data_IF_701718795371
#
_entry.id   IF_701718795371
#
_cell.length_a   1.000
_cell.length_b   1.000
_cell.length_c   1.000
_cell.angle_alpha   90.00
_cell.angle_beta   90.00
_cell.angle_gamma   90.00
#
_symmetry.space_group_name_H-M   'P 1'
#
loop_
_entity.id
_entity.type
_entity.pdbx_description
1 polymer ?
#
# COMPACT_ATOMS: atom_id res chain seq x y z
N UNK A 1 -9.38 -69.37 -47.82
CA UNK A 1 -8.11 -68.45 -47.93
C UNK A 1 -7.96 -67.00 -47.99
N UNK A 2 -7.94 -66.16 -47.46
CA UNK A 2 -6.51 -65.28 -46.94
C UNK A 2 -7.15 -64.23 -47.71
N UNK A 3 -7.15 -62.99 -47.27
CA UNK A 3 -7.00 -61.91 -46.13
C UNK A 3 -6.85 -60.95 -46.77
N UNK A 4 -7.49 -59.54 -45.90
CA UNK A 4 -6.58 -57.85 -45.85
C UNK A 4 -6.22 -57.75 -46.68
N UNK A 5 -7.11 -56.27 -47.20
CA UNK A 5 -6.74 -55.10 -46.32
C UNK A 5 -5.27 -54.62 -46.65
N UNK A 6 -4.99 -52.87 -46.73
CA UNK A 6 -5.77 -52.16 -45.70
C UNK A 6 -5.13 -50.88 -46.43
N UNK A 7 -6.12 -49.48 -46.16
CA UNK A 7 -5.51 -48.24 -46.04
C UNK A 7 -4.96 -47.56 -47.05
N UNK A 8 -4.45 -46.12 -47.12
CA UNK A 8 -5.64 -44.83 -46.53
C UNK A 8 -4.61 -43.39 -47.36
N UNK A 9 -5.23 -42.60 -47.40
CA UNK A 9 -5.11 -40.92 -47.03
C UNK A 9 -6.58 -40.22 -47.55
N UNK A 10 -7.32 -39.90 -47.00
CA UNK A 10 -7.34 -38.68 -45.56
C UNK A 10 -7.55 -37.34 -46.21
N UNK A 11 -8.33 -36.80 -46.65
CA UNK A 11 -8.85 -35.23 -45.93
C UNK A 11 -10.12 -35.15 -45.55
N UNK A 12 -10.57 -34.70 -44.81
CA UNK A 12 -11.58 -34.60 -44.56
C UNK A 12 -11.97 -33.31 -43.41
N UNK A 13 -13.43 -32.15 -43.93
CA UNK A 13 -13.60 -31.08 -42.99
C UNK A 13 -13.85 -30.11 -43.48
N UNK A 14 -15.02 -30.33 -44.03
CA UNK A 14 -16.54 -30.06 -43.21
C UNK A 14 -16.68 -28.66 -43.13
N UNK A 15 -17.89 -27.77 -43.92
CA UNK A 15 -19.20 -27.94 -43.81
C UNK A 15 -19.49 -27.61 -42.00
N UNK A 16 -20.13 -26.99 -41.62
CA UNK A 16 -20.98 -25.99 -42.04
C UNK A 16 -21.81 -24.66 -40.84
N UNK A 17 -22.29 -23.63 -41.25
CA UNK A 17 -23.15 -22.89 -40.91
C UNK A 17 -23.85 -23.39 -39.24
N UNK A 18 -23.41 -22.74 -38.02
CA UNK A 18 -25.35 -21.52 -38.34
C UNK A 18 -25.31 -20.69 -37.03
N UNK A 19 -25.10 -19.58 -37.11
CA UNK A 19 -26.67 -18.49 -36.42
C UNK A 19 -26.37 -18.32 -35.05
N UNK A 20 -25.93 -17.02 -34.53
CA UNK A 20 -26.91 -16.66 -33.53
C UNK A 20 -26.82 -15.31 -33.09
N UNK A 21 -27.86 -14.22 -33.32
CA UNK A 21 -28.44 -12.86 -32.46
C UNK A 21 -28.28 -13.24 -31.21
N UNK A 22 -27.03 -11.79 -31.15
CA UNK A 22 -27.08 -11.89 -28.92
C UNK A 22 -26.29 -10.45 -29.12
N UNK A 23 -27.59 -9.24 -28.82
CA UNK A 23 -27.35 -8.53 -28.03
C UNK A 23 -25.51 -8.01 -27.57
N UNK A 24 -25.51 -6.99 -28.43
CA UNK A 24 -24.48 -5.80 -28.58
C UNK A 24 -24.77 -5.11 -26.94
N UNK A 25 -24.84 -5.87 -25.82
CA UNK A 25 -24.86 -4.97 -24.37
C UNK A 25 -23.76 -4.26 -24.37
N UNK A 26 -24.09 -3.31 -24.47
CA UNK A 26 -22.85 -1.95 -24.30
C UNK A 26 -22.27 -2.33 -23.37
N UNK A 27 -21.01 -2.19 -23.53
CA UNK A 27 -19.81 -2.87 -22.09
C UNK A 27 -20.12 -1.84 -20.82
N UNK A 28 -20.60 -2.06 -20.44
CA UNK A 28 -20.61 -1.25 -19.14
C UNK A 28 -19.36 -1.11 -18.44
N UNK A 29 -19.15 0.05 -18.73
CA UNK A 29 -17.62 0.84 -18.40
C UNK A 29 -17.64 0.27 -16.92
N UNK A 30 -17.04 -0.82 -16.80
CA UNK A 30 -17.04 -1.00 -15.59
C UNK A 30 -16.42 0.12 -14.42
N UNK A 31 -17.51 1.19 -13.93
CA UNK A 31 -16.89 2.27 -12.85
C UNK A 31 -16.13 1.42 -11.92
N UNK A 32 -14.60 1.59 -11.85
CA UNK A 32 -13.59 1.49 -10.94
C UNK A 32 -14.06 2.20 -10.12
N UNK A 33 -15.13 1.75 -9.42
CA UNK A 33 -15.20 2.22 -7.88
C UNK A 33 -13.88 2.39 -7.29
N UNK A 34 -13.14 3.47 -7.50
CA UNK A 34 -11.88 2.76 -6.30
C UNK A 34 -12.41 1.66 -4.93
N UNK A 35 -11.52 0.56 -4.79
CA UNK A 35 -11.63 -0.41 -3.77
C UNK A 35 -11.29 0.01 -2.46
N UNK A 36 -11.98 1.21 -2.26
CA UNK A 36 -11.22 1.93 -0.71
C UNK A 36 -11.38 1.38 0.36
N UNK A 37 -11.96 -0.19 0.41
CA UNK A 37 -11.40 -1.06 1.43
C UNK A 37 -10.54 -1.73 1.34
N UNK A 38 -9.65 -2.14 0.24
CA UNK A 38 -8.45 -3.33 0.12
C UNK A 38 -7.38 -2.83 1.58
N UNK A 39 -6.99 -2.06 2.24
CA UNK A 39 -6.16 -2.17 3.18
C UNK A 39 -7.58 -2.01 4.79
N UNK A 40 -8.47 -1.98 4.79
CA UNK A 40 -9.02 -2.23 6.24
C UNK A 40 -8.87 -2.96 6.92
N UNK A 41 -8.10 -3.08 8.23
CA UNK A 41 -7.86 -4.17 9.13
C UNK A 41 -6.46 -4.36 9.08
N UNK A 42 -5.71 -3.67 8.27
CA UNK A 42 -4.32 -4.38 7.71
C UNK A 42 -3.26 -3.48 8.15
N UNK A 43 -2.63 -4.56 8.42
CA UNK A 43 -0.85 -3.95 9.61
C UNK A 43 0.05 -3.98 8.65
N UNK A 44 1.04 -3.17 8.20
CA UNK A 44 2.21 -3.01 7.55
C UNK A 44 3.36 -2.43 8.10
N UNK A 45 4.53 -3.05 8.30
CA UNK A 45 5.79 -2.70 8.97
C UNK A 45 6.94 -2.05 7.97
N UNK A 46 7.83 -1.41 8.36
CA UNK A 46 8.79 -0.76 7.38
C UNK A 46 9.76 -1.67 8.00
N UNK A 47 11.09 -2.21 6.84
CA UNK A 47 12.03 -3.58 7.35
C UNK A 47 12.90 -2.92 8.69
N UNK A 48 12.92 -1.42 9.35
CA UNK A 48 13.33 -1.39 10.46
C UNK A 48 12.92 -1.24 11.87
N UNK A 49 11.66 -1.58 11.85
CA UNK A 49 10.39 -2.31 12.81
C UNK A 49 10.57 -0.73 13.29
N UNK A 50 10.82 0.81 12.80
CA UNK A 50 10.05 1.92 13.55
C UNK A 50 8.62 2.44 13.12
N UNK A 51 8.23 1.66 12.11
CA UNK A 51 7.31 2.22 11.47
C UNK A 51 6.29 1.54 11.32
N UNK A 52 5.07 1.40 11.66
CA UNK A 52 4.02 0.46 11.40
C UNK A 52 2.87 1.87 11.05
N UNK A 53 2.22 1.12 10.26
CA UNK A 53 0.48 1.51 9.53
C UNK A 53 -0.21 0.59 9.70
N UNK A 54 -1.51 1.02 10.46
CA UNK A 54 -2.58 0.36 10.74
C UNK A 54 -4.02 0.49 10.09
N UNK A 55 -4.17 0.28 8.89
CA UNK A 55 -4.99 1.02 8.10
C UNK A 55 -6.56 1.00 9.10
N UNK A 56 -7.22 1.47 10.10
CA UNK A 56 -7.99 1.27 11.04
C UNK A 56 -9.81 1.17 9.84
N UNK A 57 -9.82 2.07 8.59
CA UNK A 57 -10.65 2.49 8.04
C UNK A 57 -9.82 3.21 6.36
N UNK A 58 -10.64 3.14 5.29
CA UNK A 58 -10.34 3.89 4.06
C UNK A 58 -9.93 5.19 4.71
N UNK A 59 -10.37 6.06 5.20
CA UNK A 59 -10.01 7.45 5.21
C UNK A 59 -9.11 7.88 6.66
N UNK A 60 -8.85 6.29 7.64
CA UNK A 60 -8.29 7.16 8.23
C UNK A 60 -6.85 5.50 8.85
N UNK A 61 -5.72 6.02 9.43
CA UNK A 61 -4.57 5.32 10.07
C UNK A 61 -4.02 5.60 10.92
N UNK A 62 -3.25 4.35 11.93
CA UNK A 62 -3.21 4.81 13.16
C UNK A 62 -1.75 4.42 12.28
N UNK A 63 -0.56 5.73 12.85
CA UNK A 63 0.87 5.41 12.76
C UNK A 63 1.77 4.91 14.04
N UNK A 64 2.51 4.02 13.97
CA UNK A 64 2.91 3.80 15.27
C UNK A 64 4.45 4.00 14.77
N UNK A 65 5.42 4.36 16.02
CA UNK A 65 6.45 4.79 16.40
C UNK A 65 6.65 3.89 17.30
N UNK A 66 7.80 3.06 17.25
CA UNK A 66 8.79 2.10 17.89
C UNK A 66 10.08 2.12 17.69
N UNK A 67 10.53 3.48 18.62
CA UNK A 67 12.36 3.63 19.45
C UNK A 67 12.83 2.34 19.66
N UNK A 68 13.68 1.56 19.78
CA UNK A 68 14.00 0.86 20.58
C UNK A 68 14.74 1.58 21.57
N UNK A 69 14.43 1.43 22.96
CA UNK A 69 15.33 1.92 24.27
C UNK A 69 14.40 2.99 24.12
N UNK A 70 13.38 3.70 23.54
CA UNK A 70 12.87 4.93 23.95
C UNK A 70 12.19 4.98 25.24
N UNK A 71 12.28 5.62 26.54
CA UNK A 71 11.30 5.79 27.67
C UNK A 71 10.10 6.13 27.34
N UNK A 72 9.86 6.25 26.17
CA UNK A 72 8.45 6.91 25.81
C UNK A 72 7.67 5.81 25.29
N UNK A 73 8.64 4.63 25.54
CA UNK A 73 7.67 3.77 24.11
C UNK A 73 7.05 3.97 23.49
N UNK A 74 6.22 2.66 22.44
CA UNK A 74 5.57 2.66 21.46
C UNK A 74 4.59 4.35 21.21
N UNK A 75 4.78 5.10 19.72
CA UNK A 75 4.05 6.41 19.97
C UNK A 75 2.87 6.23 18.87
N UNK A 76 1.48 6.90 19.35
CA UNK A 76 0.36 6.05 18.38
C UNK A 76 0.17 7.34 17.80
N UNK A 77 -0.34 7.37 16.74
CA UNK A 77 -1.22 8.90 15.77
C UNK A 77 -2.62 8.19 15.18
N UNK A 78 -3.56 8.46 15.48
CA UNK A 78 -4.57 8.31 14.46
C UNK A 78 -4.63 9.57 13.71
N UNK A 79 -4.23 9.07 12.10
CA UNK A 79 -4.11 10.26 11.22
C UNK A 79 -4.93 10.08 9.52
N UNK A 80 -5.33 11.29 9.13
CA UNK A 80 -6.44 10.93 8.39
C UNK A 80 -5.96 10.93 7.06
N UNK A 81 -6.13 9.81 6.38
CA UNK A 81 -5.67 9.36 4.59
C UNK A 81 -6.76 9.43 3.96
N UNK A 82 -6.27 9.09 2.54
CA UNK A 82 -7.10 9.04 1.38
C UNK A 82 -6.42 8.17 0.43
N UNK A 83 -7.38 7.33 -0.60
CA UNK A 83 -6.32 7.08 -1.94
C UNK A 83 -6.91 7.45 -3.22
N UNK A 84 -5.66 7.76 -3.90
CA UNK A 84 -6.24 7.89 -5.28
C UNK A 84 -5.40 7.01 -6.40
N UNK A 85 -6.30 5.90 -6.95
CA UNK A 85 -5.88 4.54 -7.38
C UNK A 85 -5.32 3.64 -5.78
N UNK A 86 -3.98 3.06 -6.43
CA UNK A 86 -3.17 2.95 -5.67
C UNK A 86 -2.09 3.78 -4.78
N UNK A 87 -2.08 4.66 -4.71
CA UNK A 87 -1.63 5.87 -4.09
C UNK A 87 -2.37 6.40 -2.90
N UNK A 88 -1.53 5.80 -1.54
CA UNK A 88 -2.03 6.81 -0.40
C UNK A 88 -1.29 7.46 -0.06
N UNK A 89 -1.97 8.76 0.75
CA UNK A 89 -1.64 10.18 0.72
C UNK A 89 -2.16 10.00 2.67
N UNK A 90 -1.11 10.55 3.31
CA UNK A 90 -1.53 10.52 4.80
C UNK A 90 -1.78 11.99 5.23
N UNK A 91 -2.28 12.53 5.56
CA UNK A 91 -2.13 13.76 5.91
C UNK A 91 -0.99 14.33 6.79
N UNK A 92 -0.80 15.34 6.93
CA UNK A 92 0.88 16.13 7.40
C UNK A 92 0.19 16.19 8.93
N UNK A 93 0.85 15.70 9.82
CA UNK A 93 0.61 15.77 11.35
C UNK A 93 1.85 15.83 12.04
N UNK A 94 1.81 16.71 13.19
CA UNK A 94 2.30 17.61 13.38
C UNK A 94 2.43 17.74 15.30
N UNK A 95 3.30 17.54 16.31
CA UNK A 95 2.61 17.83 17.58
C UNK A 95 3.63 19.31 17.73
N UNK A 96 3.32 20.30 18.67
CA UNK A 96 4.10 21.04 19.52
C UNK A 96 4.23 20.84 20.95
N UNK A 97 5.86 20.62 21.29
CA UNK A 97 6.51 20.28 22.31
C UNK A 97 6.63 22.27 23.07
N UNK A 98 7.22 21.83 24.18
CA UNK A 98 8.04 22.86 25.25
C UNK A 98 9.29 23.16 24.81
N UNK A 99 9.98 22.29 23.62
CA UNK A 99 11.00 22.32 23.19
C UNK A 99 11.08 22.67 21.49
N UNK A 100 10.38 22.83 20.83
CA UNK A 100 9.73 23.09 19.24
C UNK A 100 8.39 22.01 18.92
N UNK A 101 8.40 22.52 17.48
CA UNK A 101 7.41 22.19 16.75
C UNK A 101 8.00 20.40 16.01
N UNK A 102 7.25 19.61 16.47
CA UNK A 102 8.20 18.52 16.05
C UNK A 102 6.97 17.54 14.45
N UNK A 103 7.82 17.54 13.34
CA UNK A 103 6.99 16.72 12.40
C UNK A 103 7.06 15.34 12.57
N UNK A 104 6.14 14.54 13.14
CA UNK A 104 5.88 13.45 12.80
C UNK A 104 6.17 12.88 11.61
N UNK A 105 4.86 13.67 10.82
CA UNK A 105 4.68 13.11 9.73
C UNK A 105 4.35 14.57 8.11
N UNK A 106 4.87 14.38 7.13
CA UNK A 106 4.29 15.19 6.30
C UNK A 106 4.88 14.82 4.90
N UNK A 107 3.92 14.83 4.23
CA UNK A 107 3.68 14.47 2.62
C UNK A 107 4.19 13.28 2.35
N UNK A 108 3.55 12.52 3.16
CA UNK A 108 3.41 10.97 3.10
C UNK A 108 2.77 10.63 1.47
N UNK A 109 3.21 10.29 0.80
CA UNK A 109 2.54 9.32 -0.60
C UNK A 109 3.51 7.61 -0.51
N UNK A 110 2.37 6.67 -0.52
CA UNK A 110 2.33 5.95 -0.69
C UNK A 110 2.27 4.82 -1.81
N UNK A 111 2.74 4.20 -2.33
CA UNK A 111 2.15 3.21 -3.61
C UNK A 111 1.93 1.84 -3.26
N UNK A 112 0.91 1.58 -3.56
CA UNK A 112 0.71 0.27 -3.03
C UNK A 112 0.97 -0.61 -4.04
N UNK A 113 1.38 -1.76 -3.66
CA UNK A 113 2.06 -2.84 -4.99
C UNK A 113 2.39 -4.13 -4.05
N UNK A 114 0.94 -4.88 -4.32
CA UNK A 114 0.46 -6.56 -3.52
C UNK A 114 0.41 -6.04 -2.21
N UNK A 115 1.43 -6.90 -1.67
CA UNK A 115 1.73 -7.11 -0.09
C UNK A 115 2.91 -6.17 0.35
N UNK A 116 3.03 -4.70 -0.47
CA UNK A 116 4.59 -3.57 -0.31
C UNK A 116 3.62 -2.50 -0.40
N UNK A 117 4.32 -1.58 0.25
CA UNK A 117 3.83 -0.14 0.04
C UNK A 117 5.11 0.27 0.48
N UNK A 118 5.38 0.88 -0.85
CA UNK A 118 6.71 2.09 -1.16
C UNK A 118 5.97 3.51 -0.86
N UNK A 119 7.03 4.04 0.04
CA UNK A 119 6.92 5.92 0.29
C UNK A 119 7.91 6.70 0.33
N UNK A 120 7.19 7.81 0.27
CA UNK A 120 8.66 8.71 0.56
C UNK A 120 7.92 9.63 1.86
N UNK A 121 8.18 10.14 2.57
CA UNK A 121 7.40 11.07 3.72
C UNK A 121 9.27 12.21 4.48
N UNK A 122 8.38 13.28 5.35
CA UNK A 122 9.27 13.85 6.43
C UNK A 122 8.70 13.50 7.22
N UNK A 123 10.22 13.36 8.46
CA UNK A 123 9.88 12.81 9.61
C UNK A 123 10.38 13.79 10.60
N UNK A 124 10.59 13.85 11.84
CA UNK A 124 11.84 14.39 12.30
C UNK A 124 12.39 13.32 13.29
N UNK A 125 13.96 13.72 13.24
CA UNK A 125 15.02 13.45 14.08
C UNK A 125 15.04 13.81 15.24
N UNK A 126 15.61 13.86 16.42
CA UNK A 126 15.85 13.94 17.34
C UNK A 126 17.11 13.91 18.00
N UNK A 127 17.98 14.95 18.17
CA UNK A 127 19.69 14.90 18.78
C UNK A 127 19.39 15.59 20.38
N UNK A 128 20.28 14.51 21.07
CA UNK A 128 20.61 15.03 22.77
C UNK A 128 21.61 15.62 22.31
N UNK A 129 22.36 16.74 22.18
CA UNK A 129 23.91 17.29 22.01
C UNK A 129 24.14 16.75 24.03
N UNK A 130 25.45 16.44 23.93
CA UNK A 130 26.47 15.90 25.23
C UNK A 130 26.46 17.50 26.10
N UNK A 131 25.80 17.40 27.11
CA UNK A 131 25.56 18.48 27.96
C UNK A 131 24.03 19.08 27.85
N UNK A 132 23.07 19.16 27.02
CA UNK A 132 22.38 19.61 26.59
C UNK A 132 21.02 19.51 27.46
N UNK A 133 20.15 20.26 28.09
CA UNK A 133 18.99 19.09 28.79
C UNK A 133 17.94 19.25 27.46
N UNK A 134 17.83 19.49 26.47
CA UNK A 134 16.90 19.92 25.84
C UNK A 134 17.08 19.23 24.37
N UNK A 135 16.53 18.19 23.78
CA UNK A 135 16.55 17.84 22.24
C UNK A 135 16.55 18.75 21.26
N UNK A 136 17.03 18.37 19.95
CA UNK A 136 16.95 19.41 18.74
C UNK A 136 16.44 18.65 18.12
N UNK A 137 15.23 18.90 17.40
CA UNK A 137 14.81 18.16 16.41
C UNK A 137 14.67 19.14 15.03
N UNK A 138 15.06 17.91 14.27
CA UNK A 138 15.93 18.47 12.72
C UNK A 138 14.64 17.43 11.73
N UNK A 139 14.01 17.80 10.72
CA UNK A 139 13.19 17.37 9.90
C UNK A 139 14.33 16.70 8.94
N UNK A 140 13.79 15.09 8.67
CA UNK A 140 14.70 14.06 8.05
C UNK A 140 13.80 13.36 6.97
N UNK A 141 14.35 13.82 5.72
CA UNK A 141 13.30 13.49 4.88
C UNK A 141 13.64 12.00 4.35
N UNK A 142 13.07 10.83 4.52
CA UNK A 142 13.05 9.41 3.81
C UNK A 142 12.23 9.09 2.60
N UNK A 143 13.02 8.51 1.93
CA UNK A 143 12.61 8.55 0.26
C UNK A 143 12.90 6.63 0.55
N UNK A 144 11.65 6.18 -0.51
CA UNK A 144 11.10 4.83 -1.02
C UNK A 144 11.28 3.72 0.56
N UNK A 145 10.54 4.70 1.62
CA UNK A 145 10.56 3.47 2.63
C UNK A 145 9.22 2.60 2.37
N UNK A 146 9.85 1.02 2.92
CA UNK A 146 8.86 0.01 2.18
C UNK A 146 8.55 -0.87 3.44
N UNK A 147 7.23 -0.53 3.39
CA UNK A 147 6.40 -1.52 4.44
C UNK A 147 6.10 -2.55 3.59
N UNK A 148 5.75 -3.44 4.59
CA UNK A 148 5.43 -4.93 4.03
C UNK A 148 4.36 -5.21 4.74
N UNK A 149 3.36 -5.64 4.31
CA UNK A 149 2.21 -6.27 5.20
C UNK A 149 2.46 -7.38 5.89
N UNK A 150 1.77 -7.27 7.59
CA UNK A 150 2.15 -8.04 8.26
C UNK A 150 1.16 -9.26 7.86
N UNK A 151 1.54 -10.66 8.12
CA UNK A 151 0.75 -11.91 7.77
C UNK A 151 -0.35 -12.00 8.42
#
# INVERSE_FOLDING_TARGET
MTRHACFRSLSLGALALTLLLGSCQGAQKASTAEDKHHLQGTEWCDSTGIFTLHFNSPEDVELSLNYEGSPMGTLTYDIPCHFAGDTIYIDDYSKTTPFGKITILRSFRGIVRGTSISAGFVTSDAEVAPGSTFPTFTELPLQEVIFNKKS
#
